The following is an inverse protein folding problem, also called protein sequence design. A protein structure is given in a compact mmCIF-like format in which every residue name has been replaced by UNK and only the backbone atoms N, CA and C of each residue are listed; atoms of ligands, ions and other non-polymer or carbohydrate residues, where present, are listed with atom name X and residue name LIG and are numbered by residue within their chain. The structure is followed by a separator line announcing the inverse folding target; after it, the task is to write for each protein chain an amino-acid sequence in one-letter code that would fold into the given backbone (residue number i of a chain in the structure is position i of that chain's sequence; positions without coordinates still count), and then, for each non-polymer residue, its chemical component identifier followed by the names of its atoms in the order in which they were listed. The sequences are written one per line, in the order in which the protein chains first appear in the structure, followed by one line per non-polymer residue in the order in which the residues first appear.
data_IF_168653032329
#
_entry.id   IF_168653032329
#
_cell.length_a   1.000
_cell.length_b   1.000
_cell.length_c   1.000
_cell.angle_alpha   90.00
_cell.angle_beta   90.00
_cell.angle_gamma   90.00
#
_symmetry.space_group_name_H-M   'P 1'
#
loop_
_entity.id
_entity.type
_entity.pdbx_description
1 polymer ?
#
# COMPACT_ATOMS: atom_id res chain seq x y z
N UNK A 1 -20.08 14.02 -23.37
CA UNK A 1 -20.23 12.81 -22.32
C UNK A 1 -20.35 13.90 -21.14
N UNK A 2 -21.54 13.61 -19.95
CA UNK A 2 -21.09 14.41 -19.18
C UNK A 2 -19.85 13.84 -18.16
N UNK A 3 -19.16 14.89 -17.68
CA UNK A 3 -17.60 14.96 -16.79
C UNK A 3 -18.51 14.29 -15.70
N UNK A 4 -18.16 13.41 -15.08
CA UNK A 4 -18.97 12.87 -13.43
C UNK A 4 -18.35 13.48 -12.22
N UNK A 5 -18.84 14.26 -11.53
CA UNK A 5 -17.81 14.68 -10.59
C UNK A 5 -17.34 14.16 -10.11
N UNK A 6 -16.46 14.37 -9.72
CA UNK A 6 -14.79 13.74 -9.12
C UNK A 6 -15.53 13.66 -7.31
N UNK A 7 -15.59 12.80 -6.38
CA UNK A 7 -15.73 12.97 -4.75
C UNK A 7 -14.92 13.62 -4.37
N UNK A 8 -15.48 14.00 -3.86
CA UNK A 8 -14.93 15.48 -2.26
C UNK A 8 -13.61 14.68 -2.09
N UNK A 9 -12.30 15.73 -2.59
CA UNK A 9 -10.94 15.29 -2.02
C UNK A 9 -9.98 14.20 -2.79
N UNK A 10 -10.92 14.23 -3.93
CA UNK A 10 -10.41 13.19 -4.73
C UNK A 10 -9.81 14.28 -6.10
N UNK A 11 -8.90 14.35 -6.74
CA UNK A 11 -8.16 14.96 -7.59
C UNK A 11 -7.61 13.99 -8.76
N UNK A 12 -7.71 14.84 -10.12
CA UNK A 12 -7.13 13.92 -11.51
C UNK A 12 -5.93 14.57 -11.97
N UNK A 13 -4.62 13.57 -11.26
CA UNK A 13 -3.27 14.22 -12.52
C UNK A 13 -3.54 13.73 -13.93
N UNK A 14 -2.56 14.56 -14.22
CA UNK A 14 -2.48 14.96 -15.29
C UNK A 14 -2.30 13.43 -16.49
N UNK A 15 -1.88 12.89 -15.94
CA UNK A 15 -1.48 10.91 -16.65
C UNK A 15 -2.99 10.25 -16.09
N UNK A 16 -4.13 10.88 -16.09
CA UNK A 16 -5.33 10.73 -15.46
C UNK A 16 -5.77 10.14 -14.42
N UNK A 17 -4.53 9.37 -13.76
CA UNK A 17 -4.70 8.93 -12.02
C UNK A 17 -5.42 10.15 -11.41
N UNK A 18 -6.32 9.22 -10.22
CA UNK A 18 -7.15 9.74 -9.14
C UNK A 18 -6.09 9.74 -7.86
N UNK A 19 -6.33 11.09 -7.41
CA UNK A 19 -5.39 10.80 -5.95
C UNK A 19 -6.27 11.26 -4.87
N UNK A 20 -5.81 11.22 -3.75
CA UNK A 20 -6.65 12.05 -2.24
C UNK A 20 -5.71 12.24 -0.89
N UNK A 21 -5.68 12.73 0.05
CA UNK A 21 -4.61 12.79 0.83
C UNK A 21 -5.51 12.14 2.23
N UNK A 22 -6.70 11.26 1.57
CA UNK A 22 -7.21 10.39 2.59
C UNK A 22 -6.94 9.26 2.31
N UNK A 23 -6.63 8.20 3.40
CA UNK A 23 -6.56 6.88 3.34
C UNK A 23 -7.72 5.71 2.65
N UNK A 24 -7.77 5.04 1.25
CA UNK A 24 -8.57 4.47 1.16
C UNK A 24 -8.92 3.18 1.94
N UNK A 25 -8.07 2.30 2.69
CA UNK A 25 -7.91 1.22 3.26
C UNK A 25 -7.86 1.31 4.93
N UNK A 26 -8.43 0.58 5.89
CA UNK A 26 -8.01 0.65 6.74
C UNK A 26 -6.47 0.56 7.59
N UNK A 27 -5.82 0.84 7.98
CA UNK A 27 -4.06 0.48 7.99
C UNK A 27 -4.18 -0.37 9.67
N UNK A 28 -5.61 -0.20 10.51
CA UNK A 28 -5.92 -1.18 11.63
C UNK A 28 -5.91 -3.10 10.50
N UNK A 29 -6.63 -2.85 9.38
CA UNK A 29 -6.71 -4.14 9.35
C UNK A 29 -4.93 -4.29 8.08
N UNK A 30 -4.79 -4.13 7.65
CA UNK A 30 -3.74 -4.29 6.79
C UNK A 30 -2.45 -4.70 8.23
N UNK A 31 -2.08 -4.52 9.16
CA UNK A 31 -1.60 -4.22 10.43
C UNK A 31 -1.80 -5.78 10.95
N UNK A 32 -3.25 -5.82 10.87
CA UNK A 32 -3.61 -7.51 11.66
C UNK A 32 -3.39 -8.14 10.70
N UNK A 33 -3.53 -8.31 9.04
CA UNK A 33 -3.56 -9.39 8.22
C UNK A 33 -1.95 -9.77 8.59
N UNK A 34 -1.16 -8.73 8.07
CA UNK A 34 0.50 -9.34 8.33
C UNK A 34 1.28 -9.46 9.80
N UNK A 35 0.40 -9.16 10.95
CA UNK A 35 0.58 -10.27 12.21
C UNK A 35 0.06 -11.37 11.69
N UNK A 36 -1.31 -11.59 11.29
CA UNK A 36 -1.85 -12.97 11.09
C UNK A 36 -1.06 -14.14 10.07
N UNK A 37 -0.75 -13.49 9.13
CA UNK A 37 -0.25 -14.24 7.80
C UNK A 37 0.94 -13.56 7.33
N UNK A 38 1.58 -13.03 8.19
CA UNK A 38 3.39 -12.82 7.86
C UNK A 38 3.55 -12.21 6.18
N UNK A 39 4.71 -12.87 6.14
CA UNK A 39 5.02 -12.72 4.55
C UNK A 39 3.85 -13.50 3.30
N UNK A 40 3.17 -14.43 3.81
CA UNK A 40 2.25 -14.88 3.15
C UNK A 40 1.11 -13.87 2.37
N UNK A 41 0.75 -12.72 3.08
CA UNK A 41 0.24 -11.70 2.42
C UNK A 41 0.86 -10.91 1.21
N UNK A 42 2.14 -11.18 1.23
CA UNK A 42 3.16 -10.10 0.25
C UNK A 42 3.20 -11.42 -1.05
N UNK A 43 2.64 -10.27 -2.03
CA UNK A 43 2.86 -10.49 -3.04
C UNK A 43 4.33 -10.95 -3.84
N UNK A 44 4.99 -11.38 -4.80
CA UNK A 44 6.08 -12.27 -5.60
C UNK A 44 6.89 -10.81 -5.45
N UNK A 45 6.43 -9.71 -5.95
CA UNK A 45 6.82 -8.03 -6.56
C UNK A 45 7.06 -7.68 -4.93
N UNK A 46 6.12 -7.86 -3.46
CA UNK A 46 6.61 -7.15 -2.35
C UNK A 46 8.15 -7.71 -2.07
N UNK A 47 8.08 -8.85 -1.97
CA UNK A 47 9.03 -9.93 -1.47
C UNK A 47 10.53 -9.21 -2.24
N UNK A 48 10.71 -9.45 -4.18
CA UNK A 48 11.43 -8.80 -4.75
C UNK A 48 11.85 -7.15 -3.92
N UNK A 49 10.78 -6.50 -3.25
CA UNK A 49 10.99 -5.35 -3.27
C UNK A 49 11.77 -4.91 -2.14
N UNK A 50 11.01 -5.77 -0.93
CA UNK A 50 12.60 -5.67 0.47
C UNK A 50 13.92 -6.26 0.51
N UNK A 51 13.64 -7.64 -0.43
CA UNK A 51 14.95 -8.14 -0.71
C UNK A 51 16.05 -7.36 -1.36
N UNK A 52 15.23 -6.54 -2.48
CA UNK A 52 15.92 -5.33 -2.97
C UNK A 52 16.73 -4.18 -2.06
N UNK A 53 15.88 -3.74 -0.95
CA UNK A 53 16.39 -3.26 -0.37
C UNK A 53 17.26 -3.71 0.95
N UNK A 54 17.66 -5.20 0.87
CA UNK A 54 17.95 -5.67 1.56
C UNK A 54 17.96 -5.95 2.98
N UNK A 55 16.82 -5.92 3.46
CA UNK A 55 15.78 -6.19 4.58
C UNK A 55 15.34 -7.78 4.00
N UNK A 56 15.43 -8.80 5.51
CA UNK A 56 15.25 -9.70 5.48
C UNK A 56 13.33 -9.84 5.62
N UNK A 57 13.09 -10.70 5.57
CA UNK A 57 11.24 -11.05 5.61
C UNK A 57 10.77 -10.66 6.87
N UNK A 58 11.72 -10.76 7.98
CA UNK A 58 10.85 -10.12 9.87
C UNK A 58 10.79 -8.77 9.58
N UNK A 59 12.44 -8.37 8.76
CA UNK A 59 12.65 -6.42 9.30
C UNK A 59 11.58 -5.88 8.23
N UNK A 60 11.14 -6.63 7.16
CA UNK A 60 9.64 -5.88 6.18
C UNK A 60 8.37 -6.17 7.03
N UNK A 61 8.07 -7.28 8.00
CA UNK A 61 6.99 -7.49 8.70
C UNK A 61 6.96 -6.37 9.88
N UNK A 62 8.56 -6.61 10.36
CA UNK A 62 8.25 -5.21 11.57
C UNK A 62 8.27 -3.59 11.55
N UNK A 63 8.70 -3.58 10.39
CA UNK A 63 8.58 -2.46 9.75
C UNK A 63 6.79 -1.73 9.20
N UNK A 64 6.46 -2.71 8.99
CA UNK A 64 4.92 -2.66 8.32
C UNK A 64 3.96 -2.77 9.83
N UNK A 65 4.57 -3.76 10.97
CA UNK A 65 3.80 -3.33 12.39
C UNK A 65 4.56 -2.46 13.23
N UNK A 66 5.40 -2.01 13.28
CA UNK A 66 6.07 -0.88 13.94
C UNK A 66 5.41 0.24 13.37
N UNK A 67 5.24 0.74 12.09
CA UNK A 67 4.39 2.26 11.94
C UNK A 67 3.65 2.68 11.98
N UNK A 68 3.13 3.94 12.10
CA UNK A 68 2.61 4.91 12.69
C UNK A 68 1.75 5.11 11.46
N UNK A 69 0.64 4.72 11.39
CA UNK A 69 0.06 4.92 9.98
C UNK A 69 -0.58 6.09 9.46
N UNK A 70 -0.74 6.98 10.69
CA UNK A 70 -0.82 8.49 10.22
C UNK A 70 0.65 9.41 10.18
N UNK A 71 1.35 9.22 10.70
CA UNK A 71 2.72 9.83 10.20
C UNK A 71 3.25 9.40 9.08
N UNK A 72 3.35 8.01 8.72
CA UNK A 72 3.88 7.58 7.32
C UNK A 72 2.78 8.05 6.33
N UNK A 73 1.69 8.21 6.26
CA UNK A 73 0.56 7.98 4.99
C UNK A 73 0.81 9.33 4.32
N UNK A 74 1.14 8.84 2.77
CA UNK A 74 1.58 9.78 1.68
C UNK A 74 0.58 10.45 1.19
N UNK A 75 -0.21 9.20 0.51
CA UNK A 75 -1.83 9.86 0.10
C UNK A 75 -1.99 8.13 -0.64
N UNK A 76 -3.13 8.42 -1.04
CA UNK A 76 -3.80 7.16 -1.83
C UNK A 76 -3.96 7.60 -3.26
N UNK A 77 -4.04 6.65 -4.40
CA UNK A 77 -3.59 6.94 -5.34
C UNK A 77 -4.44 5.43 -6.14
N UNK A 78 -5.27 6.08 -7.67
CA UNK A 78 -5.62 4.55 -8.25
C UNK A 78 -4.67 4.46 -8.75
N UNK A 79 -4.20 3.19 -9.63
CA UNK A 79 -3.84 2.29 -10.62
C UNK A 79 -3.69 3.00 -12.19
N UNK A 80 -2.48 2.95 -12.54
CA UNK A 80 -2.30 3.74 -13.96
C UNK A 80 -3.88 2.92 -15.07
N UNK A 81 -3.61 1.52 -15.02
CA UNK A 81 -4.20 0.64 -15.16
C UNK A 81 -5.84 0.55 -14.92
N UNK A 82 -6.20 1.38 -13.87
CA UNK A 82 -7.54 0.75 -13.61
C UNK A 82 -8.06 1.96 -12.62
N UNK A 83 -8.81 2.86 -12.34
CA UNK A 83 -9.16 4.04 -12.02
C UNK A 83 -10.43 3.79 -10.89
N UNK A 84 -10.71 2.09 -10.29
CA UNK A 84 -11.27 1.64 -9.68
C UNK A 84 -10.46 1.13 -8.64
N UNK A 85 -9.23 1.18 -8.82
CA UNK A 85 -8.55 0.23 -7.94
C UNK A 85 -7.35 1.52 -7.31
N UNK A 86 -7.63 1.28 -5.91
CA UNK A 86 -7.10 2.07 -5.07
C UNK A 86 -5.27 1.80 -4.43
N UNK A 87 -4.80 2.53 -4.21
CA UNK A 87 -3.28 1.93 -3.25
C UNK A 87 -3.01 2.83 -2.55
N UNK A 88 -3.09 2.81 -1.53
CA UNK A 88 -2.88 3.46 0.36
C UNK A 88 -1.18 3.57 -0.21
N UNK A 89 -0.35 4.78 0.20
CA UNK A 89 1.08 4.88 -0.02
C UNK A 89 1.57 5.46 1.41
N UNK A 90 2.28 4.85 1.75
CA UNK A 90 2.86 4.84 2.85
C UNK A 90 4.55 5.39 2.78
N UNK A 91 5.18 6.60 3.61
CA UNK A 91 6.79 6.13 3.86
C UNK A 91 6.97 5.68 4.84
N UNK A 92 7.79 4.30 5.47
CA UNK A 92 7.90 3.43 5.98
C UNK A 92 9.04 3.60 6.69
N UNK A 93 9.74 3.59 7.81
CA UNK A 93 11.00 3.42 8.18
C UNK A 93 11.38 2.22 8.32
N UNK A 94 12.39 1.79 7.85
CA UNK A 94 12.99 0.74 8.04
C UNK A 94 14.91 1.28 8.73
N UNK A 95 15.37 -0.11 9.20
CA UNK A 95 17.01 -0.16 9.09
C UNK A 95 17.46 -0.18 8.23
N UNK A 96 16.91 -0.15 6.65
CA UNK A 96 18.21 0.09 5.53
C UNK A 96 17.68 1.76 4.86
N UNK A 97 16.67 2.27 5.37
CA UNK A 97 16.03 3.42 4.98
C UNK A 97 14.41 3.69 4.91
N UNK A 98 14.41 4.83 4.53
CA UNK A 98 12.81 5.16 4.28
C UNK A 98 12.35 3.80 3.17
N UNK A 99 11.16 2.83 3.27
CA UNK A 99 10.71 2.46 1.81
C UNK A 99 9.70 3.02 2.00
N UNK A 100 9.58 3.14 0.49
CA UNK A 100 7.95 3.99 0.11
C UNK A 100 6.97 2.67 -0.19
N UNK A 101 6.31 2.77 0.40
CA UNK A 101 5.47 1.25 0.49
C UNK A 101 3.93 1.30 -0.21
N UNK A 102 3.61 1.05 -0.69
CA UNK A 102 2.32 1.02 -1.73
C UNK A 102 1.38 0.05 -0.76
N UNK A 103 -0.02 0.33 -0.89
CA UNK A 103 -0.89 -1.24 -0.22
C UNK A 103 -2.11 -1.05 -0.85
N UNK A 104 -2.47 -2.05 -1.50
CA UNK A 104 -4.07 -2.49 -1.80
C UNK A 104 -3.97 -3.87 -1.04
N UNK A 105 -5.37 -3.90 -0.69
CA UNK A 105 -6.27 -4.80 -0.17
C UNK A 105 -7.25 -5.57 -0.96
N UNK A 106 -6.87 -6.03 -1.47
CA UNK A 106 -7.44 -7.27 -2.11
C UNK A 106 -8.37 -8.14 -1.24
N UNK A 107 -9.58 -8.40 -1.09
CA UNK A 107 -9.87 -9.58 0.00
C UNK A 107 -11.22 -10.33 -1.04
N UNK A 108 -10.61 -11.25 -1.12
CA UNK A 108 -11.39 -12.49 -1.81
C UNK A 108 -12.56 -13.00 -1.66
N UNK A 109 -13.61 -12.29 -2.68
CA UNK A 109 -14.94 -13.19 -2.11
C UNK A 109 -15.32 -14.28 -1.84
N UNK A 110 -14.18 -15.57 -1.78
CA UNK A 110 -14.43 -16.98 -1.53
C UNK A 110 -13.48 -16.82 0.29
N UNK A 111 -12.95 -15.95 0.63
CA UNK A 111 -12.41 -15.97 2.21
C UNK A 111 -11.13 -16.80 1.91
N UNK A 112 -10.79 -16.97 0.75
CA UNK A 112 -8.94 -16.68 0.40
C UNK A 112 -8.06 -15.73 0.62
N UNK A 113 -6.98 -15.56 1.33
CA UNK A 113 -6.14 -14.92 2.00
C UNK A 113 -5.88 -13.50 1.59
N UNK A 114 -5.95 -12.45 2.38
CA UNK A 114 -5.58 -11.14 1.69
C UNK A 114 -4.16 -11.19 1.68
N UNK A 115 -4.51 -10.39 -0.42
CA UNK A 115 -3.29 -9.76 -0.36
C UNK A 115 -2.86 -8.07 -0.19
N UNK A 116 -1.57 -8.27 0.08
CA UNK A 116 -1.18 -6.67 0.11
C UNK A 116 0.15 -6.41 -0.75
N UNK A 117 -0.24 -5.59 -1.65
CA UNK A 117 1.12 -4.94 -2.88
C UNK A 117 1.87 -4.40 -2.57
N UNK A 118 3.24 -4.85 -1.78
CA UNK A 118 3.84 -3.46 -1.30
C UNK A 118 5.28 -3.45 -1.64
N UNK A 119 5.18 -2.46 -2.31
CA UNK A 119 6.67 -2.29 -3.15
C UNK A 119 7.19 -1.36 -2.22
N UNK A 120 8.83 -2.28 -1.98
CA UNK A 120 9.49 -1.32 -1.61
C UNK A 120 10.67 -0.62 -2.16
N UNK A 121 11.15 0.33 -2.39
CA UNK A 121 11.66 1.43 -2.98
C UNK A 121 12.84 2.26 -2.03
N UNK A 122 13.82 1.76 -2.11
CA UNK A 122 14.79 3.14 -1.53
C UNK A 122 14.42 4.35 -1.70
N UNK A 123 14.10 5.50 -0.87
CA UNK A 123 13.41 6.77 -1.54
C UNK A 123 15.06 7.79 -1.42
#
# INVERSE_FOLDING_TARGET
MATKRLPKGVTRRADGVLEKLTPHFDAGQMKAMVAQHGDRCFTLSSRQGYQAMRLSEQEAEAAILAMDPTACFYKSMTSMANETLWQDVYHVPTPKGAAYVKVQLYLPPDGGEPKAVISFKAK
#
